data_IF_388499574601
#
_entry.id   IF_388499574601
#
_cell.length_a   1.000
_cell.length_b   1.000
_cell.length_c   1.000
_cell.angle_alpha   90.00
_cell.angle_beta   90.00
_cell.angle_gamma   90.00
#
_symmetry.space_group_name_H-M   'P 1'
#
loop_
_entity.id
_entity.type
_entity.pdbx_description
1 polymer ?
#
# COMPACT_ATOMS: atom_id res chain seq x y z
N UNK A 1 -15.55 -30.67 -2.10
CA UNK A 1 -14.66 -29.37 -3.04
C UNK A 1 -14.13 -28.98 -2.31
N UNK A 2 -12.03 -29.50 -2.31
CA UNK A 2 -11.78 -28.19 -1.46
C UNK A 2 -12.26 -26.46 -1.92
N UNK A 3 -12.77 -25.77 -0.53
CA UNK A 3 -12.67 -24.40 -1.24
C UNK A 3 -10.96 -23.59 -1.60
N UNK A 4 -10.95 -23.09 -3.06
CA UNK A 4 -9.77 -22.87 -3.55
C UNK A 4 -9.59 -20.80 -2.44
N UNK A 5 -8.66 -21.22 -2.51
CA UNK A 5 -8.23 -20.11 -1.43
C UNK A 5 -8.10 -18.73 -2.59
N UNK A 6 -8.81 -18.14 -2.13
CA UNK A 6 -8.82 -16.50 -2.74
C UNK A 6 -7.48 -15.84 -2.44
N UNK A 7 -7.00 -15.69 -3.56
CA UNK A 7 -5.88 -14.93 -4.08
C UNK A 7 -5.96 -13.53 -4.48
N UNK A 8 -5.32 -12.13 -4.28
CA UNK A 8 -5.70 -11.00 -4.48
C UNK A 8 -3.99 -10.65 -4.49
N UNK A 9 -3.29 -9.89 -5.75
CA UNK A 9 -2.09 -9.06 -5.95
C UNK A 9 -2.81 -7.73 -6.13
N UNK A 10 -1.76 -6.86 -5.32
CA UNK A 10 -1.67 -5.52 -5.02
C UNK A 10 -0.27 -5.25 -5.78
N UNK A 11 -0.65 -3.71 -5.51
CA UNK A 11 0.88 -3.19 -6.24
C UNK A 11 1.20 -2.08 -5.31
N UNK A 12 2.01 -1.45 -4.52
CA UNK A 12 2.05 -0.24 -4.03
C UNK A 12 2.72 1.14 -4.25
N UNK A 13 2.08 1.89 -4.54
CA UNK A 13 2.61 3.10 -5.70
C UNK A 13 2.74 4.27 -4.99
N UNK A 14 4.01 5.06 -4.73
CA UNK A 14 4.47 5.64 -3.97
C UNK A 14 5.27 7.05 -4.56
N UNK A 15 5.75 7.98 -3.82
CA UNK A 15 6.89 8.55 -4.51
C UNK A 15 8.15 8.01 -3.08
N UNK A 16 9.15 8.59 -3.13
CA UNK A 16 10.46 9.16 -2.14
C UNK A 16 10.13 8.97 -0.97
N UNK A 17 9.98 8.50 0.14
CA UNK A 17 9.99 9.31 1.27
C UNK A 17 8.34 9.26 1.68
N UNK A 18 7.43 8.72 0.86
CA UNK A 18 5.76 8.52 1.30
C UNK A 18 5.69 7.56 2.15
N UNK A 19 6.66 6.81 2.85
CA UNK A 19 6.50 5.35 3.59
C UNK A 19 5.99 4.07 3.14
N UNK A 20 6.32 3.93 1.62
CA UNK A 20 6.23 2.83 1.15
C UNK A 20 6.69 1.59 1.74
N UNK A 21 8.03 1.69 2.37
CA UNK A 21 8.85 0.69 2.79
C UNK A 21 8.20 -0.10 4.12
N UNK A 22 8.26 1.30 4.99
CA UNK A 22 7.41 1.15 6.18
C UNK A 22 5.95 0.42 5.89
N UNK A 23 5.31 0.68 5.40
CA UNK A 23 3.65 0.32 5.08
C UNK A 23 3.68 -1.25 4.61
N UNK A 24 4.91 -1.54 3.53
CA UNK A 24 5.27 -3.18 3.54
C UNK A 24 5.39 -4.00 4.80
N UNK A 25 6.67 -3.51 5.30
CA UNK A 25 7.29 -3.65 7.22
C UNK A 25 5.87 -4.06 7.84
N UNK A 26 4.73 -3.31 8.05
CA UNK A 26 3.41 -3.11 8.53
C UNK A 26 2.85 -4.55 8.25
N UNK A 27 2.74 -4.30 6.88
CA UNK A 27 1.79 -5.74 6.75
C UNK A 27 2.26 -6.55 6.79
N UNK A 28 4.17 -7.24 6.80
CA UNK A 28 4.53 -8.10 7.14
C UNK A 28 4.69 -8.66 8.59
N UNK A 29 4.54 -7.78 9.37
CA UNK A 29 4.82 -7.90 10.68
C UNK A 29 3.22 -7.92 11.38
N UNK A 30 2.24 -7.61 10.79
CA UNK A 30 0.90 -7.65 11.30
C UNK A 30 -0.03 -9.15 11.20
N UNK A 31 0.55 -9.81 9.69
CA UNK A 31 -0.60 -10.85 9.26
C UNK A 31 0.52 -11.96 9.80
N UNK A 32 1.33 -11.64 11.23
CA UNK A 32 1.98 -13.29 11.78
C UNK A 32 3.03 -14.13 10.91
N UNK A 33 3.89 -13.70 9.82
CA UNK A 33 4.40 -14.13 8.81
C UNK A 33 5.67 -14.40 9.27
N UNK A 34 6.11 -13.68 10.29
CA UNK A 34 7.19 -14.12 11.66
C UNK A 34 7.09 -14.54 12.53
N UNK A 35 7.55 -15.16 12.85
CA UNK A 35 7.56 -16.01 14.62
C UNK A 35 8.16 -14.84 15.18
N UNK A 36 7.62 -15.13 16.93
CA UNK A 36 7.71 -14.09 17.76
C UNK A 36 8.93 -14.36 18.49
N UNK A 37 10.05 -14.97 17.99
CA UNK A 37 11.55 -14.83 18.52
C UNK A 37 11.87 -14.34 17.25
N UNK A 38 11.34 -14.07 15.89
CA UNK A 38 12.99 -13.59 14.97
C UNK A 38 12.90 -12.13 14.56
N UNK A 39 14.44 -12.05 14.79
CA UNK A 39 15.07 -10.13 14.69
C UNK A 39 14.57 -9.81 13.27
N UNK A 40 13.35 -9.07 13.33
CA UNK A 40 12.84 -7.95 11.70
C UNK A 40 13.99 -7.36 11.48
N UNK A 41 14.55 -7.48 10.20
CA UNK A 41 15.51 -6.20 10.29
C UNK A 41 14.68 -5.41 9.43
N UNK A 42 15.11 -3.82 9.70
CA UNK A 42 14.20 -2.67 8.92
C UNK A 42 14.17 -2.72 7.35
N UNK A 43 13.16 -2.77 6.89
CA UNK A 43 13.27 -2.84 5.14
C UNK A 43 13.43 -4.32 4.44
N UNK A 44 12.85 -4.74 5.24
CA UNK A 44 12.49 -6.24 4.88
C UNK A 44 12.59 -6.94 3.26
N UNK A 45 12.15 -5.40 2.60
CA UNK A 45 12.05 -5.38 1.50
C UNK A 45 13.29 -5.18 0.57
N UNK A 46 14.09 -4.24 1.20
CA UNK A 46 15.36 -3.23 0.77
C UNK A 46 16.38 -3.67 1.15
N UNK A 47 16.62 -5.27 0.66
CA UNK A 47 17.77 -5.83 0.57
C UNK A 47 19.23 -5.34 0.09
N UNK A 48 18.85 -4.70 -0.72
CA UNK A 48 20.02 -4.17 -1.58
C UNK A 48 20.68 -2.94 -0.96
N UNK A 49 21.97 -2.78 -0.63
CA UNK A 49 22.72 -1.62 -0.30
C UNK A 49 22.43 -0.63 -1.01
N UNK A 50 22.30 -0.60 -1.86
CA UNK A 50 22.21 0.82 -3.11
C UNK A 50 20.77 1.15 -2.91
N UNK A 51 19.59 0.20 -2.68
CA UNK A 51 18.08 0.58 -2.36
C UNK A 51 17.61 1.07 -1.04
N UNK A 52 19.03 1.08 0.01
CA UNK A 52 19.49 1.59 1.18
C UNK A 52 19.75 2.40 1.29
N UNK A 53 21.13 2.94 1.08
CA UNK A 53 21.38 4.30 0.89
C UNK A 53 21.12 4.93 0.47
N UNK A 54 20.37 4.98 -1.30
CA UNK A 54 19.65 5.79 -1.67
C UNK A 54 18.19 5.77 -1.16
N UNK A 55 17.52 5.38 -1.07
CA UNK A 55 16.21 5.43 -0.17
C UNK A 55 15.41 5.15 -1.07
N UNK A 56 15.81 3.84 -2.34
CA UNK A 56 14.80 4.22 -3.12
C UNK A 56 14.53 2.81 -3.84
N UNK A 57 13.25 2.28 -3.73
CA UNK A 57 13.06 0.86 -4.58
C UNK A 57 13.95 0.77 -6.15
N UNK A 58 14.61 -0.25 -6.44
CA UNK A 58 15.07 -0.51 -7.59
C UNK A 58 14.62 -1.43 -8.53
N UNK A 59 14.32 -2.92 -7.65
CA UNK A 59 13.98 -4.29 -7.79
C UNK A 59 12.51 -3.99 -7.38
N UNK A 60 11.61 -4.92 -8.19
CA UNK A 60 10.23 -4.97 -7.94
C UNK A 60 10.49 -6.36 -6.88
N UNK A 61 10.08 -6.39 -5.63
CA UNK A 61 10.15 -7.60 -4.72
C UNK A 61 8.50 -7.77 -4.79
N UNK A 62 8.52 -9.16 -4.46
CA UNK A 62 6.88 -9.72 -4.28
C UNK A 62 7.10 -10.37 -2.44
N UNK A 63 6.18 -9.91 -1.90
CA UNK A 63 5.89 -10.77 -0.42
C UNK A 63 4.54 -11.51 -0.62
N UNK A 64 3.84 -12.12 0.58
CA UNK A 64 2.88 -12.71 0.42
C UNK A 64 2.23 -12.76 2.05
N UNK A 65 1.15 -12.50 2.37
CA UNK A 65 0.39 -11.93 3.69
C UNK A 65 -0.71 -12.82 3.72
N UNK A 66 -1.16 -13.58 4.53
CA UNK A 66 -2.30 -14.20 5.37
C UNK A 66 -3.62 -13.22 5.74
N UNK A 67 -4.35 -12.76 5.42
CA UNK A 67 -5.56 -12.18 6.00
C UNK A 67 -6.89 -13.07 6.16
N UNK A 68 -7.11 -14.15 7.03
CA UNK A 68 -8.24 -14.69 7.14
C UNK A 68 -8.26 -16.08 5.92
N UNK A 69 -8.66 -16.51 5.58
CA UNK A 69 -8.86 -17.19 3.88
C UNK A 69 -8.00 -16.86 2.90
N UNK A 70 -8.03 -15.45 2.86
CA UNK A 70 -7.50 -14.48 1.50
C UNK A 70 -6.06 -14.71 1.55
N UNK A 71 -4.83 -15.37 0.68
CA UNK A 71 -3.72 -14.71 0.17
C UNK A 71 -3.92 -13.19 -0.52
N UNK A 72 -3.18 -12.35 0.23
CA UNK A 72 -2.82 -11.00 -0.75
C UNK A 72 -1.13 -10.88 -0.93
N UNK A 73 -0.85 -10.87 -2.32
CA UNK A 73 0.09 -11.19 -2.73
C UNK A 73 0.96 -9.45 -2.78
N UNK A 74 1.39 -8.94 -2.32
CA UNK A 74 2.10 -7.29 -2.57
C UNK A 74 3.33 -7.60 -3.29
N UNK A 75 3.29 -6.15 -4.50
CA UNK A 75 4.17 -6.57 -5.58
C UNK A 75 4.64 -4.76 -4.80
N UNK A 76 5.92 -4.93 -4.53
CA UNK A 76 6.87 -3.33 -4.25
C UNK A 76 7.06 -3.28 -5.79
N UNK A 77 6.93 -2.01 -5.81
CA UNK A 77 6.75 -0.99 -7.47
C UNK A 77 7.79 0.26 -7.17
N UNK A 78 8.85 0.07 -8.03
CA UNK A 78 9.95 1.05 -8.61
C UNK A 78 9.18 2.21 -8.55
N UNK A 79 9.82 3.51 -7.47
CA UNK A 79 9.18 4.62 -7.99
C UNK A 79 9.31 5.53 -9.18
N UNK A 80 10.44 4.93 -9.83
CA UNK A 80 10.92 6.46 -10.73
C UNK A 80 10.67 6.11 -12.00
N UNK A 81 10.38 6.59 -12.69
CA UNK A 81 9.84 6.98 -14.11
C UNK A 81 11.24 5.79 -15.32
N UNK A 82 12.15 5.97 -14.68
CA UNK A 82 13.15 5.06 -15.98
C UNK A 82 12.81 3.84 -15.59
N UNK A 83 11.77 2.96 -14.96
CA UNK A 83 11.98 1.95 -14.56
C UNK A 83 10.21 1.57 -14.85
N UNK A 84 9.52 2.25 -16.13
CA UNK A 84 8.36 2.40 -16.79
C UNK A 84 8.43 0.95 -17.21
N UNK A 85 8.84 0.42 -17.75
CA UNK A 85 8.80 -1.42 -18.46
C UNK A 85 8.38 -1.94 -17.19
N UNK A 86 9.40 -2.08 -16.38
CA UNK A 86 8.59 -3.11 -15.50
C UNK A 86 7.66 -2.55 -14.78
N UNK A 87 7.09 -1.27 -14.09
CA UNK A 87 6.21 -0.93 -13.95
C UNK A 87 4.41 -1.09 -14.81
N UNK A 88 4.58 -1.22 -16.02
CA UNK A 88 3.78 -1.75 -17.12
C UNK A 88 3.33 -3.38 -16.57
N UNK A 89 4.78 -3.78 -17.18
CA UNK A 89 4.68 -5.38 -16.23
C UNK A 89 4.09 -5.73 -15.34
N UNK A 90 3.97 -4.95 -14.30
CA UNK A 90 3.67 -5.13 -13.12
C UNK A 90 2.53 -5.30 -12.86
N UNK A 91 1.48 -4.05 -13.98
CA UNK A 91 0.12 -3.39 -13.52
C UNK A 91 -0.70 -4.65 -14.35
N UNK A 92 -0.16 -4.96 -15.21
CA UNK A 92 -0.62 -6.62 -15.56
C UNK A 92 -1.05 -7.43 -14.82
N UNK A 93 -0.79 -7.77 -13.79
CA UNK A 93 -0.27 -8.84 -13.18
C UNK A 93 -1.15 -8.11 -11.54
N UNK A 94 -1.72 -7.39 -11.50
CA UNK A 94 -2.42 -6.86 -9.97
C UNK A 94 -3.77 -6.61 -10.37
N UNK A 95 -4.20 -6.93 -8.82
CA UNK A 95 -5.97 -6.83 -9.55
C UNK A 95 -6.05 -5.26 -8.69
N UNK A 96 -5.32 -4.23 -8.04
CA UNK A 96 -5.29 -3.17 -7.41
C UNK A 96 -4.19 -3.17 -7.03
N UNK A 97 -4.51 -1.34 -7.10
CA UNK A 97 -2.94 -0.39 -6.49
C UNK A 97 -3.42 0.37 -5.03
N UNK A 98 -2.33 0.23 -4.26
CA UNK A 98 -2.41 1.10 -3.48
C UNK A 98 -1.59 2.41 -3.51
N UNK A 99 -2.18 3.74 -3.91
CA UNK A 99 -1.65 4.57 -3.78
C UNK A 99 -1.45 5.54 -2.48
N UNK A 100 -0.20 5.34 -2.23
CA UNK A 100 0.17 5.77 -0.40
C UNK A 100 1.25 7.66 -0.95
N UNK A 101 0.17 8.24 -0.42
CA UNK A 101 0.10 9.78 -0.88
C UNK A 101 0.78 9.98 0.66
N UNK A 102 1.69 11.35 1.03
CA UNK A 102 1.90 11.49 1.87
C UNK A 102 1.09 12.90 2.62
N UNK A 103 0.65 12.90 3.64
CA UNK A 103 -0.22 14.05 4.62
C UNK A 103 0.07 15.50 4.18
N UNK A 104 1.49 15.62 4.32
CA UNK A 104 1.95 16.83 4.53
C UNK A 104 2.22 17.42 2.99
N UNK A 105 2.79 16.58 1.96
CA UNK A 105 3.24 16.71 0.82
C UNK A 105 2.51 16.59 -0.66
N UNK A 106 1.26 15.71 -0.14
CA UNK A 106 0.19 15.37 -1.16
C UNK A 106 1.39 14.34 -2.64
N UNK A 107 0.03 14.51 -3.70
CA UNK A 107 0.55 13.65 -5.03
C UNK A 107 1.85 14.22 -5.83
N UNK A 108 2.99 13.17 -5.74
CA UNK A 108 4.02 13.76 -6.50
C UNK A 108 3.66 13.19 -8.14
N UNK A 109 5.16 13.65 -8.97
CA UNK A 109 5.06 13.82 -10.04
C UNK A 109 5.24 12.61 -10.21
N UNK A 110 6.10 11.68 -9.57
CA UNK A 110 6.77 10.40 -9.64
C UNK A 110 5.66 9.37 -9.73
N UNK A 111 4.52 9.21 -8.85
CA UNK A 111 3.06 8.66 -8.82
C UNK A 111 2.27 9.04 -10.12
N UNK A 112 2.61 10.08 -11.00
CA UNK A 112 2.01 10.21 -11.69
C UNK A 112 1.47 9.26 -12.99
N UNK A 113 2.95 9.00 -13.68
CA UNK A 113 3.20 7.90 -14.71
C UNK A 113 2.18 6.48 -14.02
N UNK A 114 3.19 5.97 -12.86
CA UNK A 114 2.55 5.06 -12.50
C UNK A 114 1.13 4.64 -11.96
N UNK A 115 0.75 5.99 -11.79
CA UNK A 115 -0.79 5.90 -11.70
C UNK A 115 -1.54 5.97 -13.02
N UNK A 116 -1.26 6.86 -14.13
CA UNK A 116 -1.41 6.38 -14.79
C UNK A 116 -1.56 5.58 -16.02
N UNK A 117 -0.76 4.50 -15.95
CA UNK A 117 -0.50 3.38 -15.99
C UNK A 117 -1.43 2.38 -15.78
N UNK A 118 -1.82 1.98 -14.66
CA UNK A 118 -2.74 1.41 -13.54
C UNK A 118 -4.30 1.96 -14.49
N UNK A 119 -4.53 3.24 -14.25
CA UNK A 119 -5.88 3.52 -14.54
C UNK A 119 -6.04 3.58 -16.15
N UNK A 120 -4.76 3.37 -17.06
CA UNK A 120 -5.17 2.76 -18.14
C UNK A 120 -5.47 1.41 -18.73
N UNK A 121 -5.13 0.45 -17.51
CA UNK A 121 -5.23 -0.98 -17.38
C UNK A 121 -6.50 -1.30 -16.99
N UNK A 122 -7.65 0.16 -16.32
CA UNK A 122 -8.89 -0.14 -15.92
C UNK A 122 -8.42 -0.80 -14.33
N UNK A 123 -7.42 -0.52 -14.19
CA UNK A 123 -7.64 -0.96 -12.16
C UNK A 123 -8.29 0.23 -11.69
N UNK A 124 -8.66 -0.04 -10.42
CA UNK A 124 -9.39 0.58 -9.38
C UNK A 124 -8.55 0.79 -8.09
N UNK A 125 -7.73 2.14 -7.74
CA UNK A 125 -7.04 1.88 -6.94
C UNK A 125 -7.77 2.36 -5.69
N UNK A 126 -6.87 1.94 -4.54
CA UNK A 126 -7.59 2.23 -2.98
C UNK A 126 -6.16 3.61 -2.82
N UNK A 127 -6.79 4.48 -2.20
CA UNK A 127 -5.67 5.91 -1.94
C UNK A 127 -5.95 5.62 -0.54
N UNK A 128 -4.48 5.57 0.07
CA UNK A 128 -4.28 5.92 1.63
C UNK A 128 -3.23 7.02 2.33
N UNK A 129 -3.91 7.95 2.70
CA UNK A 129 -2.67 9.24 2.95
C UNK A 129 -2.25 8.63 4.15
N UNK A 130 -1.05 8.72 3.70
CA UNK A 130 -0.26 8.38 5.59
C UNK A 130 0.56 9.69 5.97
N UNK A 131 0.63 9.35 7.11
CA UNK A 131 1.95 10.02 8.33
C UNK A 131 0.67 11.36 8.93
N UNK A 132 -0.44 10.96 8.82
CA UNK A 132 -1.43 11.68 9.36
C UNK A 132 -0.89 12.50 10.77
N UNK A 133 0.06 11.65 11.65
CA UNK A 133 0.59 11.74 12.51
C UNK A 133 1.19 13.13 12.68
N UNK A 134 1.95 14.03 11.46
CA UNK A 134 2.01 15.57 11.30
C UNK A 134 1.80 16.36 11.64
N UNK A 135 2.63 17.32 12.42
CA UNK A 135 1.51 18.42 12.51
C UNK A 135 1.25 19.61 11.33
N UNK A 136 2.23 19.07 10.62
CA UNK A 136 2.07 20.01 9.11
C UNK A 136 1.00 19.16 8.00
N UNK A 137 0.28 18.26 8.43
CA UNK A 137 -0.49 16.80 7.67
C UNK A 137 -1.80 18.15 7.11
N UNK A 138 -2.51 18.27 6.32
CA UNK A 138 -2.75 18.69 5.33
C UNK A 138 -3.93 18.04 4.67
N UNK A 139 -4.61 17.01 5.25
CA UNK A 139 -5.36 15.91 4.93
C UNK A 139 -6.11 15.95 4.08
N UNK A 140 -7.78 17.12 4.22
CA UNK A 140 -8.30 17.29 3.05
C UNK A 140 -7.60 18.04 1.63
N UNK A 141 -7.05 18.85 1.78
CA UNK A 141 -6.22 19.53 0.75
C UNK A 141 -5.79 18.29 -0.32
N UNK A 142 -4.96 17.35 0.59
CA UNK A 142 -4.50 16.48 -0.19
C UNK A 142 -5.54 15.32 -0.79
N UNK A 143 -6.60 15.17 -0.15
CA UNK A 143 -7.60 14.47 -0.67
C UNK A 143 -8.43 15.10 -2.21
N UNK A 144 -8.07 16.73 -1.93
CA UNK A 144 -8.67 17.37 -3.33
C UNK A 144 -7.67 17.32 -4.43
N UNK A 145 -6.10 17.31 -4.25
CA UNK A 145 -5.62 17.21 -5.07
C UNK A 145 -5.34 16.22 -5.34
N UNK A 146 -5.28 14.78 -4.79
CA UNK A 146 -5.85 13.37 -5.51
C UNK A 146 -6.49 13.25 -6.54
N UNK A 147 -7.92 13.39 -6.06
CA UNK A 147 -8.90 13.86 -6.78
C UNK A 147 -8.73 14.44 -8.22
N UNK A 148 -8.00 15.84 -7.97
CA UNK A 148 -7.78 16.77 -9.13
C UNK A 148 -6.37 15.64 -10.25
N UNK A 149 -5.40 15.49 -9.71
CA UNK A 149 -4.79 14.46 -10.50
C UNK A 149 -5.42 12.93 -11.09
N UNK A 150 -6.28 12.33 -10.60
CA UNK A 150 -7.34 11.40 -11.08
C UNK A 150 -8.31 12.02 -12.56
N UNK A 151 -8.75 13.27 -11.89
CA UNK A 151 -9.19 13.94 -13.33
C UNK A 151 -8.25 14.22 -14.49
N UNK A 152 -7.20 14.94 -14.36
CA UNK A 152 -6.14 15.25 -15.13
C UNK A 152 -5.50 13.40 -15.82
N UNK A 153 -5.75 13.02 -15.56
CA UNK A 153 -5.41 11.37 -15.76
C UNK A 153 -6.82 10.60 -16.51
N UNK A 154 -7.88 11.66 -17.09
CA UNK A 154 -9.06 11.30 -17.09
C UNK A 154 -9.25 9.91 -17.11
N UNK A 155 -9.28 9.51 -15.52
CA UNK A 155 -9.92 8.62 -14.66
C UNK A 155 -11.79 8.43 -15.09
N UNK A 156 -12.39 7.28 -15.42
CA UNK A 156 -13.66 7.45 -15.23
C UNK A 156 -14.26 7.31 -14.00
N UNK A 157 -15.80 6.96 -13.97
CA UNK A 157 -16.40 7.01 -12.75
C UNK A 157 -16.48 6.53 -11.57
N UNK A 158 -16.11 4.67 -12.32
CA UNK A 158 -15.55 3.85 -11.45
C UNK A 158 -14.30 4.15 -10.39
N UNK A 159 -13.15 4.38 -11.28
CA UNK A 159 -12.32 4.67 -10.87
C UNK A 159 -11.56 6.07 -9.98
N UNK A 160 -12.76 6.69 -9.96
CA UNK A 160 -13.06 7.83 -9.34
C UNK A 160 -14.06 8.07 -7.81
N UNK A 161 -14.45 6.83 -8.20
CA UNK A 161 -15.16 5.83 -6.55
C UNK A 161 -14.27 4.98 -5.52
N UNK A 162 -13.08 5.79 -5.57
CA UNK A 162 -11.93 4.94 -4.70
C UNK A 162 -11.81 5.02 -3.17
N UNK A 163 -11.82 3.83 -2.64
CA UNK A 163 -11.89 4.10 -1.39
C UNK A 163 -10.62 5.07 -0.51
N UNK A 164 -10.91 5.76 0.47
CA UNK A 164 -9.69 6.59 1.06
C UNK A 164 -9.93 6.28 2.42
N UNK A 165 -8.37 5.86 2.89
CA UNK A 165 -7.86 5.32 3.96
C UNK A 165 -6.63 6.04 4.32
N UNK A 166 -6.83 6.47 5.95
CA UNK A 166 -5.76 7.08 6.17
C UNK A 166 -4.77 6.59 7.51
N UNK A 167 -3.62 6.95 7.35
CA UNK A 167 -2.69 6.06 8.02
C UNK A 167 -1.12 6.28 8.76
N UNK A 168 -1.09 6.03 9.76
CA UNK A 168 0.70 6.03 10.20
C UNK A 168 1.28 4.74 9.91
N UNK A 169 2.10 4.64 8.93
CA UNK A 169 2.28 3.25 8.44
C UNK A 169 3.33 2.65 9.49
N UNK A 170 4.85 3.74 9.83
CA UNK A 170 5.65 3.34 11.37
C UNK A 170 5.14 2.85 12.14
N UNK A 171 3.97 3.13 12.69
CA UNK A 171 2.90 2.52 13.86
C UNK A 171 2.38 1.42 13.37
N UNK A 172 2.18 0.70 12.18
CA UNK A 172 1.12 0.09 11.86
C UNK A 172 -0.43 0.25 12.04
N UNK A 173 -0.88 1.79 12.04
CA UNK A 173 -2.07 2.07 12.24
C UNK A 173 -2.94 2.35 10.63
N UNK A 174 -3.53 2.00 10.45
CA UNK A 174 -4.61 2.74 9.36
C UNK A 174 -6.49 2.80 9.82
N UNK A 175 -6.67 3.65 9.60
CA UNK A 175 -7.97 4.56 9.94
C UNK A 175 -9.20 4.32 9.03
N UNK A 176 -10.32 4.11 8.89
CA UNK A 176 -11.09 4.92 8.02
C UNK A 176 -11.26 6.89 7.94
N UNK A 177 -11.22 6.80 9.26
CA UNK A 177 -12.07 8.55 9.78
C UNK A 177 -10.24 8.79 10.24
N UNK A 178 -9.79 10.01 10.01
CA UNK A 178 -8.50 10.30 10.66
C UNK A 178 -9.17 11.02 12.35
N UNK A 179 -9.66 10.59 12.80
CA UNK A 179 -9.93 11.53 13.91
C UNK A 179 -9.94 10.03 14.97
N UNK A 180 -10.03 9.04 14.35
CA UNK A 180 -9.73 7.94 15.07
C UNK A 180 -8.66 7.59 15.30
N UNK A 181 -7.50 8.18 14.72
CA UNK A 181 -6.14 8.58 15.00
C UNK A 181 -5.74 9.63 16.07
N UNK A 182 -6.90 10.73 16.07
CA UNK A 182 -6.48 11.88 16.91
C UNK A 182 -6.32 11.24 17.86
N UNK A 183 -5.36 12.11 18.65
CA UNK A 183 -5.01 11.83 20.07
C UNK A 183 -3.65 10.64 20.52
N UNK A 184 -3.23 9.74 19.32
CA UNK A 184 -2.65 8.66 19.79
C UNK A 184 -0.94 9.36 19.82
N UNK A 185 -0.46 9.48 21.33
CA UNK A 185 0.89 9.77 21.97
C UNK A 185 2.00 8.66 20.79
N UNK A 186 2.51 9.47 19.76
CA UNK A 186 3.52 8.98 19.15
C UNK A 186 4.81 9.40 19.79
N UNK A 187 4.82 8.34 20.88
CA UNK A 187 6.50 8.54 21.87
C UNK A 187 7.46 8.89 21.28
N UNK A 188 8.68 9.45 21.36
CA UNK A 188 9.72 9.31 20.46
C UNK A 188 10.30 8.05 19.81
N UNK A 189 10.68 8.09 18.59
CA UNK A 189 11.21 7.17 17.83
C UNK A 189 12.27 6.16 18.90
N UNK A 190 11.58 5.32 19.23
CA UNK A 190 12.26 4.53 20.05
C UNK A 190 12.37 3.04 19.58
N UNK A 191 13.52 3.00 18.94
CA UNK A 191 13.78 1.85 18.30
C UNK A 191 14.04 0.48 18.42
N UNK A 192 13.14 0.31 19.80
CA UNK A 192 13.03 -0.92 20.92
C UNK A 192 11.41 -0.95 20.53
N UNK A 193 10.76 -0.03 20.36
CA UNK A 193 8.71 -0.21 20.01
C UNK A 193 8.80 -1.01 19.20
N UNK A 194 9.53 -1.00 17.87
CA UNK A 194 9.15 -2.00 16.48
C UNK A 194 8.69 -3.20 16.54
N UNK A 195 8.61 -3.85 18.00
CA UNK A 195 7.82 -5.15 18.23
C UNK A 195 6.32 -4.78 18.61
N UNK A 196 5.80 -3.95 18.60
CA UNK A 196 4.27 -4.03 18.16
C UNK A 196 3.77 -2.96 17.65
N UNK A 197 3.95 -4.17 16.51
CA UNK A 197 2.83 -4.20 15.43
C UNK A 197 1.43 -4.74 15.58
N UNK A 198 0.92 -4.91 16.94
CA UNK A 198 -0.22 -4.86 17.07
C UNK A 198 -0.65 -3.49 17.29
N UNK A 199 -0.77 -2.99 16.37
CA UNK A 199 -1.68 -1.20 16.83
C UNK A 199 -1.47 -1.22 18.58
N UNK A 200 -1.53 0.63 18.09
CA UNK A 200 -1.63 1.26 19.58
C UNK A 200 -3.27 1.31 20.09
N UNK A 201 -3.75 1.18 21.11
CA UNK A 201 -5.42 1.44 21.53
C UNK A 201 -6.24 0.42 20.78
N UNK A 202 -5.63 -0.56 20.30
CA UNK A 202 -6.44 -1.60 19.49
C UNK A 202 -7.30 -1.28 17.94
N UNK A 203 -5.92 -0.17 17.16
CA UNK A 203 -6.00 0.48 16.04
C UNK A 203 -4.45 -0.62 15.35
N UNK A 204 -5.20 -0.89 14.50
CA UNK A 204 -3.90 -1.61 13.75
C UNK A 204 -4.02 -1.40 12.14
N UNK A 205 -3.50 -2.23 10.81
CA UNK A 205 -3.77 -2.09 9.44
C UNK A 205 -5.03 -3.25 9.24
N UNK A 206 -5.89 -3.46 9.80
CA UNK A 206 -7.34 -4.18 9.76
C UNK A 206 -7.95 -3.88 8.95
N UNK A 207 -8.23 -2.44 9.08
CA UNK A 207 -8.79 -1.84 7.86
C UNK A 207 -8.48 -1.58 6.72
N UNK A 208 -7.30 -1.89 6.47
CA UNK A 208 -6.47 -1.68 5.08
C UNK A 208 -6.88 -2.96 4.20
N UNK A 209 -6.09 -4.29 5.10
CA UNK A 209 -6.79 -5.68 4.60
C UNK A 209 -8.55 -5.63 4.07
N UNK A 210 -9.23 -5.63 5.16
CA UNK A 210 -10.37 -5.79 4.90
C UNK A 210 -11.04 -4.44 3.58
N UNK A 211 -10.72 -3.25 3.43
CA UNK A 211 -11.09 -2.39 2.63
C UNK A 211 -10.13 -3.81 0.79
N UNK A 212 -8.97 -4.40 0.96
CA UNK A 212 -8.37 -4.59 -0.30
C UNK A 212 -9.50 -5.70 -0.37
N UNK A 213 -10.22 -6.86 0.58
CA UNK A 213 -10.36 -7.95 0.41
C UNK A 213 -12.33 -7.42 -0.16
N UNK A 214 -12.88 -6.64 0.02
CA UNK A 214 -14.17 -6.29 -0.15
C UNK A 214 -14.39 -5.27 -1.36
N UNK A 215 -13.18 -4.21 -1.68
CA UNK A 215 -13.35 -3.59 -2.86
C UNK A 215 -13.12 -3.99 -4.07
N UNK A 216 -11.69 -5.12 -3.79
CA UNK A 216 -11.10 -6.01 -5.01
C UNK A 216 -11.86 -6.88 -5.19
N UNK A 217 -12.41 -6.99 -6.72
CA UNK A 217 -13.06 -8.46 -7.07
C UNK A 217 -11.72 -9.18 -8.37
N UNK A 218 -11.81 -10.32 -7.69
CA UNK A 218 -10.81 -11.26 -7.25
C UNK A 218 -11.37 -12.07 -9.05
N UNK A 219 -9.83 -11.80 -9.90
CA UNK A 219 -9.75 -12.56 -11.08
C UNK A 219 -10.86 -13.76 -11.43
N UNK A 220 -11.36 -13.34 -12.32
CA UNK A 220 -12.34 -14.47 -12.54
C UNK A 220 -12.24 -15.89 -12.97
N UNK A 221 -12.55 -17.13 -11.66
CA UNK A 221 -11.66 -18.63 -12.18
C UNK A 221 -12.13 -19.14 -13.23
N UNK A 222 -11.19 -19.07 -13.95
CA UNK A 222 -11.34 -19.63 -15.33
C UNK A 222 -10.90 -20.98 -15.75
N UNK A 223 -10.65 -21.72 -14.63
CA UNK A 223 -9.69 -22.93 -14.58
C UNK A 223 -10.44 -24.19 -15.34
N UNK A 224 -11.65 -24.00 -15.43
CA UNK A 224 -12.73 -24.75 -16.00
C UNK A 224 -12.69 -24.65 -18.08
N UNK A 225 -12.14 -23.41 -18.29
CA UNK A 225 -11.92 -23.32 -19.39
C UNK A 225 -10.81 -24.25 -20.57
N UNK A 226 -11.27 -24.68 -21.60
CA UNK A 226 -10.26 -25.39 -22.12
C UNK A 226 -8.84 -24.31 -22.10
N UNK A 227 -7.63 -25.12 -22.29
CA UNK A 227 -6.41 -24.16 -22.24
C UNK A 227 -6.37 -24.08 -24.02
N UNK A 228 -6.17 -22.45 -24.10
CA UNK A 228 -5.62 -21.77 -25.30
C UNK A 228 -4.56 -22.12 -25.34
#
# INVERSE_FOLDING_TARGET
>A
MAERQKIINIAVIAHVDAGKSTLVDAFLNQSGVFRDNEEVVDCVMDSDDIERERGITIYSKNCSVMHGDVKINIVDTPGHADFSSEVERIMKNVDTVILLVDSSEGPMPQTRFVLKKSLEQGINPILLINKIDKKDARIEEVVDEVYELFMDLEANDEQLDFPILYGIARQGIVVYDPKDAEGIDIGPEDKKTKKSAKGMNGLDITPLFDTIINHVQPYPDRTEEPLQ
#
